data_IF_088893712307
#
_entry.id   IF_088893712307
#
_cell.length_a   1.000
_cell.length_b   1.000
_cell.length_c   1.000
_cell.angle_alpha   90.00
_cell.angle_beta   90.00
_cell.angle_gamma   90.00
#
_symmetry.space_group_name_H-M   'P 1'
#
loop_
_entity.id
_entity.type
_entity.pdbx_description
1 polymer ?
#
# COMPACT_ATOMS: atom_id res chain seq x y z
N UNK A 1 -9.49 -1.65 13.71
CA UNK A 1 -7.65 -1.65 13.05
C UNK A 1 -7.84 -1.93 11.68
N UNK A 2 -7.58 -0.98 10.53
CA UNK A 2 -8.21 -0.70 9.05
C UNK A 2 -7.09 -1.43 9.20
N UNK A 3 -7.02 -2.58 8.51
CA UNK A 3 -6.11 -3.19 7.30
C UNK A 3 -5.53 -2.32 5.79
N UNK A 4 -6.62 -1.30 5.73
CA UNK A 4 -6.68 -0.78 4.60
C UNK A 4 -5.31 0.49 4.26
N UNK A 5 -5.00 0.68 6.08
CA UNK A 5 -3.49 1.36 5.52
C UNK A 5 -2.21 1.13 5.31
N UNK A 6 -2.45 -0.36 5.60
CA UNK A 6 -1.22 -1.45 4.63
C UNK A 6 -1.53 -1.38 3.33
N UNK A 7 -2.88 -1.92 3.33
CA UNK A 7 -2.70 -1.82 1.79
C UNK A 7 -2.68 -0.56 0.98
N UNK A 8 -3.00 0.84 1.62
CA UNK A 8 -2.71 1.82 0.65
C UNK A 8 -1.08 1.86 0.62
N UNK A 9 -0.16 1.80 1.55
CA UNK A 9 1.31 1.41 1.23
C UNK A 9 1.59 1.08 0.14
N UNK A 10 1.42 -0.82 0.57
CA UNK A 10 1.20 -1.19 -0.39
C UNK A 10 0.92 -1.13 -2.49
N UNK A 11 0.00 -0.61 -1.88
CA UNK A 11 -1.39 0.26 -3.32
C UNK A 11 -0.29 1.31 -3.83
N UNK A 12 0.42 2.40 -3.06
CA UNK A 12 0.51 3.58 -3.82
C UNK A 12 1.69 3.17 -4.40
N UNK A 13 2.44 1.78 -4.07
CA UNK A 13 3.56 1.57 -4.65
C UNK A 13 3.66 1.04 -6.41
N UNK A 14 2.52 0.66 -6.18
CA UNK A 14 1.70 -0.01 -7.27
C UNK A 14 1.62 0.87 -8.44
N UNK A 15 0.32 1.95 -7.72
CA UNK A 15 -0.22 2.72 -8.49
C UNK A 15 1.25 3.67 -8.91
N UNK A 16 2.29 3.89 -8.59
CA UNK A 16 2.93 4.84 -9.13
C UNK A 16 4.26 4.22 -9.56
N UNK A 17 4.08 2.85 -9.93
CA UNK A 17 5.17 2.13 -11.13
C UNK A 17 4.40 1.25 -12.04
N UNK A 18 3.27 0.05 -11.74
CA UNK A 18 2.40 -0.27 -12.83
C UNK A 18 1.47 0.30 -13.63
N UNK A 19 0.81 1.70 -12.69
CA UNK A 19 -0.11 2.59 -13.57
C UNK A 19 0.58 4.06 -14.08
N UNK A 20 1.81 4.23 -13.89
CA UNK A 20 2.60 5.75 -14.54
C UNK A 20 2.10 5.47 -16.12
N UNK A 21 2.69 4.00 -16.56
CA UNK A 21 2.10 4.02 -18.05
C UNK A 21 0.57 3.39 -18.19
N UNK A 22 0.28 4.20 -19.18
CA UNK A 22 -1.43 3.46 -19.58
C UNK A 22 -1.46 2.37 -20.64
N UNK A 23 -1.96 1.08 -19.60
CA UNK A 23 -1.63 -0.24 -19.97
C UNK A 23 -3.31 -0.70 -20.83
N UNK A 24 -2.59 -1.50 -22.38
CA UNK A 24 -3.72 -1.19 -23.23
C UNK A 24 -4.95 -2.15 -22.83
N UNK A 25 -4.42 -2.94 -21.88
CA UNK A 25 -5.83 -3.27 -21.36
C UNK A 25 -5.62 -4.19 -19.81
N UNK A 26 -6.54 -4.88 -19.30
CA UNK A 26 -6.56 -5.40 -17.87
C UNK A 26 -5.60 -6.45 -17.82
N UNK A 27 -5.46 -7.11 -18.79
CA UNK A 27 -4.32 -8.69 -18.67
C UNK A 27 -2.69 -7.60 -18.17
N UNK A 28 -2.36 -6.82 -19.37
CA UNK A 28 -1.01 -5.87 -19.11
C UNK A 28 -1.13 -5.31 -17.82
N UNK A 29 -2.19 -4.92 -17.61
CA UNK A 29 -2.27 -4.09 -15.97
C UNK A 29 -1.61 -5.44 -15.03
N UNK A 30 -2.40 -6.37 -15.06
CA UNK A 30 -2.19 -7.51 -14.35
C UNK A 30 -0.70 -8.11 -14.03
N UNK A 31 -0.16 -8.10 -15.69
CA UNK A 31 0.98 -8.82 -15.53
C UNK A 31 2.21 -7.31 -15.36
N UNK A 32 1.87 -5.97 -15.02
CA UNK A 32 2.49 -4.93 -14.41
C UNK A 32 2.71 -5.24 -13.16
N UNK A 33 1.50 -5.33 -12.44
CA UNK A 33 1.61 -5.57 -10.83
C UNK A 33 1.95 -6.37 -10.35
N UNK A 34 1.95 -8.08 -10.97
CA UNK A 34 2.58 -9.09 -10.79
C UNK A 34 4.29 -9.24 -10.91
N UNK A 35 4.43 -8.29 -11.76
CA UNK A 35 5.84 -7.91 -12.32
C UNK A 35 6.47 -7.37 -11.13
N UNK A 36 5.81 -6.00 -10.60
CA UNK A 36 5.76 -5.03 -9.23
C UNK A 36 6.33 -5.59 -7.96
N UNK A 37 5.52 -6.81 -7.73
CA UNK A 37 5.14 -7.29 -7.05
C UNK A 37 6.24 -8.11 -6.85
N UNK A 38 7.14 -8.31 -7.95
CA UNK A 38 8.06 -9.58 -7.67
C UNK A 38 9.18 -9.07 -7.20
N UNK A 39 9.36 -7.57 -8.44
CA UNK A 39 10.72 -6.66 -8.58
C UNK A 39 10.21 -5.77 -6.65
N UNK A 40 9.56 -6.02 -5.51
CA UNK A 40 9.82 -5.55 -4.62
C UNK A 40 9.81 -5.87 -3.81
N UNK A 41 11.10 -5.14 -3.01
CA UNK A 41 12.33 -5.80 -2.37
C UNK A 41 11.26 -6.63 -0.65
N UNK A 42 11.67 -7.43 -0.15
CA UNK A 42 10.91 -7.79 1.20
C UNK A 42 11.19 -6.83 2.60
N UNK A 43 12.22 -6.43 2.21
CA UNK A 43 12.96 -4.75 3.14
C UNK A 43 11.56 -3.96 3.08
N UNK A 44 11.28 -3.41 2.03
CA UNK A 44 10.42 -2.46 1.68
C UNK A 44 9.41 -2.72 2.28
N UNK A 45 8.35 -4.15 1.48
CA UNK A 45 7.24 -4.84 2.31
C UNK A 45 6.99 -4.84 4.10
N UNK A 46 8.19 -4.99 4.59
CA UNK A 46 8.61 -5.16 6.20
C UNK A 46 8.81 -3.21 6.74
N UNK A 47 8.99 -2.48 5.84
CA UNK A 47 9.20 -1.16 6.42
C UNK A 47 8.20 -0.09 6.49
N UNK A 48 7.12 -1.01 5.43
CA UNK A 48 5.69 -0.68 5.29
C UNK A 48 5.39 -0.92 6.61
N UNK A 49 5.26 -2.49 6.36
CA UNK A 49 4.08 -3.00 7.92
C UNK A 49 4.86 -2.19 8.84
N UNK A 50 6.12 -1.87 9.31
CA UNK A 50 6.93 -1.34 10.61
C UNK A 50 6.19 -0.33 10.99
N UNK A 51 6.44 0.89 10.19
CA UNK A 51 5.83 2.17 9.71
C UNK A 51 3.63 2.02 10.09
N UNK A 52 3.52 1.15 9.62
CA UNK A 52 2.17 0.86 10.38
C UNK A 52 1.38 0.80 11.27
N UNK A 53 2.56 0.33 12.20
CA UNK A 53 1.85 -0.20 13.64
C UNK A 53 2.05 1.47 14.42
N UNK A 54 3.29 2.43 14.33
CA UNK A 54 2.92 3.72 14.91
C UNK A 54 1.71 4.37 14.58
N UNK A 55 1.49 4.04 13.13
CA UNK A 55 0.54 5.36 13.14
C UNK A 55 -1.21 4.70 12.83
N UNK A 56 -1.44 3.41 13.38
CA UNK A 56 -2.23 3.36 13.89
C UNK A 56 -2.55 3.28 15.39
N UNK A 57 -1.36 2.74 15.81
CA UNK A 57 -1.47 3.11 17.43
C UNK A 57 -2.53 4.19 17.81
N UNK A 58 -2.12 5.67 17.40
CA UNK A 58 -3.40 6.45 17.55
C UNK A 58 -4.64 6.01 17.50
N UNK A 59 -4.97 5.38 16.63
CA UNK A 59 -6.39 5.27 15.68
C UNK A 59 -6.88 4.39 16.75
N UNK A 60 -6.04 3.38 17.03
CA UNK A 60 -6.34 2.53 17.60
C UNK A 60 -7.00 3.02 19.46
N UNK A 61 -6.21 3.73 20.06
CA UNK A 61 -6.61 4.58 21.36
C UNK A 61 -7.50 5.12 21.33
N UNK A 62 -7.89 5.86 19.65
CA UNK A 62 -8.99 7.11 19.68
C UNK A 62 -10.63 6.43 19.50
N UNK A 63 -10.14 4.88 19.67
CA UNK A 63 -11.74 3.87 18.94
C UNK A 63 -12.22 4.49 17.83
N UNK A 64 -11.21 4.15 17.10
CA UNK A 64 -12.16 5.06 15.52
C UNK A 64 -12.53 6.48 15.33
N UNK A 65 -12.52 7.03 16.52
CA UNK A 65 -12.94 8.81 15.89
C UNK A 65 -11.76 9.22 14.76
N UNK A 66 -12.64 9.48 14.05
CA UNK A 66 -11.84 10.50 12.58
C UNK A 66 -10.51 11.21 13.55
N UNK A 67 -9.28 11.24 12.96
CA UNK A 67 -8.43 12.89 12.94
C UNK A 67 -8.56 13.62 12.18
N UNK A 68 -9.75 14.37 12.44
CA UNK A 68 -9.40 15.89 11.42
C UNK A 68 -9.10 16.91 12.67
N UNK A 69 -8.28 17.63 12.05
CA UNK A 69 -7.56 19.00 12.33
C UNK A 69 -6.58 18.90 11.95
#
# INVERSE_FOLDING_TARGET
>A
PDLKSLFYGVWAAFENKACVTSQPNVEFLKAAVDKEWVDMSEKYVMMTCLIFRPTNEPILVAKGGQFGE
#
